data_IF_025955230486
#
_entry.id   IF_025955230486
#
_cell.length_a   1.000
_cell.length_b   1.000
_cell.length_c   1.000
_cell.angle_alpha   90.00
_cell.angle_beta   90.00
_cell.angle_gamma   90.00
#
_symmetry.space_group_name_H-M   'P 1'
#
loop_
_entity.id
_entity.type
_entity.pdbx_description
1 polymer ?
#
# COMPACT_ATOMS: atom_id res chain seq x y z
N UNK A 1 2.53 18.03 10.39
CA UNK A 1 1.30 17.07 9.70
C UNK A 1 1.72 15.60 9.91
N UNK A 2 0.82 14.52 10.20
CA UNK A 2 1.34 13.29 10.34
C UNK A 2 1.78 13.05 8.57
N UNK A 3 2.59 12.09 8.58
CA UNK A 3 2.58 11.12 7.74
C UNK A 3 1.43 10.55 6.81
N UNK A 4 1.30 10.25 5.53
CA UNK A 4 0.01 9.30 5.06
C UNK A 4 0.51 7.54 5.74
N UNK A 5 2.02 7.51 5.90
CA UNK A 5 1.87 6.14 6.51
C UNK A 5 1.61 5.74 7.86
N UNK A 6 1.05 6.92 8.44
CA UNK A 6 0.41 6.56 9.63
C UNK A 6 -0.53 6.48 10.06
N UNK A 7 -1.40 6.73 8.76
CA UNK A 7 -3.05 6.20 8.10
C UNK A 7 -3.32 4.73 8.73
N UNK A 8 -4.01 4.22 9.23
CA UNK A 8 -4.22 3.22 9.41
C UNK A 8 -5.30 2.53 10.01
N UNK A 9 -5.68 1.65 9.79
CA UNK A 9 -7.58 1.11 9.20
C UNK A 9 -7.52 -0.53 9.18
N UNK A 10 -8.24 -1.19 9.72
CA UNK A 10 -8.35 -2.61 9.40
C UNK A 10 -9.46 -2.94 9.13
N UNK A 11 -10.93 -2.13 9.07
CA UNK A 11 -12.05 -1.96 8.16
C UNK A 11 -12.70 -3.00 9.21
N UNK A 12 -12.48 -3.28 10.30
CA UNK A 12 -13.17 -4.68 10.99
C UNK A 12 -14.34 -4.14 12.08
N UNK A 13 -15.04 -2.79 12.10
CA UNK A 13 -15.99 -2.68 12.99
C UNK A 13 -17.47 -2.26 12.10
N UNK A 14 -17.12 -2.85 10.60
CA UNK A 14 -18.36 -2.40 9.83
C UNK A 14 -18.97 -1.24 9.30
N UNK A 15 -18.23 -0.26 10.18
CA UNK A 15 -18.88 0.92 10.02
C UNK A 15 -17.60 2.05 9.30
N UNK A 16 -17.84 2.95 8.61
CA UNK A 16 -16.54 3.88 7.95
C UNK A 16 -16.16 4.71 8.77
N UNK A 17 -15.15 4.42 9.26
CA UNK A 17 -14.48 5.38 10.46
C UNK A 17 -14.84 7.15 9.51
N UNK A 18 -15.35 8.13 9.87
CA UNK A 18 -15.49 9.34 9.28
C UNK A 18 -14.32 10.42 9.74
N UNK A 19 -13.55 9.89 10.61
CA UNK A 19 -12.67 10.76 11.42
C UNK A 19 -11.67 10.55 9.85
N UNK A 20 -11.59 9.01 9.90
CA UNK A 20 -10.11 8.97 9.12
C UNK A 20 -10.78 9.03 7.43
N UNK A 21 -11.83 8.47 6.74
CA UNK A 21 -12.29 9.06 5.84
C UNK A 21 -13.43 9.83 5.70
N UNK A 22 -13.32 11.13 6.01
CA UNK A 22 -14.57 12.17 5.54
C UNK A 22 -15.06 11.97 4.46
N UNK A 23 -14.24 11.89 3.44
CA UNK A 23 -14.26 12.37 2.04
C UNK A 23 -14.87 10.82 1.44
N UNK A 24 -16.10 10.45 1.09
CA UNK A 24 -16.58 9.43 0.13
C UNK A 24 -17.41 9.84 -0.47
N UNK A 25 -17.30 8.76 -2.02
CA UNK A 25 -18.31 9.53 -3.43
C UNK A 25 -18.77 7.94 -3.58
N UNK A 26 -20.07 7.81 -4.62
CA UNK A 26 -20.80 6.26 -5.24
C UNK A 26 -20.95 5.76 -3.65
N UNK A 27 -20.89 4.59 -4.02
CA UNK A 27 -21.40 3.71 -2.96
C UNK A 27 -20.00 3.08 -2.11
N UNK A 28 -19.50 2.75 -0.78
CA UNK A 28 -19.09 2.67 -0.07
C UNK A 28 -19.39 2.19 1.06
N UNK A 29 -18.74 0.87 1.67
CA UNK A 29 -19.37 0.22 3.04
C UNK A 29 -18.28 -0.67 3.35
N UNK A 30 -17.85 -1.00 4.86
CA UNK A 30 -17.15 -1.89 5.20
C UNK A 30 -18.06 -3.25 5.33
N UNK A 31 -17.12 -4.53 4.63
CA UNK A 31 -17.70 -6.00 4.62
C UNK A 31 -16.85 -6.84 4.50
N UNK A 32 -17.13 -8.00 6.07
CA UNK A 32 -16.24 -8.83 5.82
C UNK A 32 -14.44 -8.69 6.51
N UNK A 33 -14.82 -7.55 7.02
CA UNK A 33 -13.31 -7.33 7.61
C UNK A 33 -12.66 -5.97 7.20
N UNK A 34 -13.17 -5.44 5.67
CA UNK A 34 -12.66 -4.86 4.27
C UNK A 34 -13.50 -4.01 4.33
N UNK A 35 -12.65 -2.46 3.40
CA UNK A 35 -13.44 -1.11 3.20
C UNK A 35 -13.42 -1.82 1.50
N UNK A 36 -14.95 -2.06 1.59
CA UNK A 36 -15.30 -2.27 -0.37
C UNK A 36 -16.04 -1.09 -0.80
N UNK A 37 -15.40 -0.84 -1.96
CA UNK A 37 -15.78 -0.08 -2.98
C UNK A 37 -16.50 -0.85 -3.88
N UNK A 38 -17.72 -0.09 -3.92
CA UNK A 38 -18.82 -0.72 -5.20
C UNK A 38 -19.21 0.06 -6.02
N UNK A 39 -19.11 -0.50 -7.52
CA UNK A 39 -18.94 0.38 -8.92
C UNK A 39 -20.80 -0.53 -9.19
N UNK A 40 -21.36 0.31 -9.69
CA UNK A 40 -22.75 -0.33 -10.49
C UNK A 40 -22.21 -0.10 -12.20
N UNK A 41 -22.60 -0.72 -12.78
CA UNK A 41 -22.70 -1.06 -14.60
C UNK A 41 -23.71 0.22 -14.45
N UNK A 42 -23.34 1.37 -15.24
CA UNK A 42 -24.76 2.11 -15.41
C UNK A 42 -24.48 2.45 -17.23
N UNK A 43 -23.71 1.88 -18.01
CA UNK A 43 -23.34 2.41 -19.34
C UNK A 43 -22.48 3.36 -19.70
N UNK A 44 -21.99 4.12 -18.35
CA UNK A 44 -21.35 5.50 -18.38
C UNK A 44 -20.11 5.36 -16.91
N UNK A 45 -19.34 5.93 -17.07
CA UNK A 45 -18.32 6.25 -16.12
C UNK A 45 -18.55 6.49 -14.87
N UNK A 46 -18.88 4.71 -13.81
CA UNK A 46 -18.95 4.89 -12.60
C UNK A 46 -17.68 4.59 -11.83
N UNK A 47 -18.17 6.05 -10.89
CA UNK A 47 -16.39 5.74 -9.39
C UNK A 47 -17.31 5.94 -8.92
N UNK A 48 -16.37 5.13 -7.62
CA UNK A 48 -16.54 4.95 -6.15
C UNK A 48 -15.65 5.14 -5.26
N UNK A 49 -15.39 5.43 -3.78
CA UNK A 49 -14.10 5.22 -3.61
C UNK A 49 -14.29 6.24 -2.06
N UNK A 50 -13.17 5.79 -0.87
CA UNK A 50 -13.14 7.12 0.28
C UNK A 50 -11.56 7.29 -0.04
N UNK A 51 -12.29 8.33 0.56
CA UNK A 51 -10.73 9.73 0.39
C UNK A 51 -10.73 9.75 2.06
N UNK A 52 -9.20 9.80 2.52
CA UNK A 52 -8.93 9.78 3.26
C UNK A 52 -9.08 11.34 3.98
N UNK A 53 -8.68 12.04 5.15
CA UNK A 53 -8.67 13.47 5.42
C UNK A 53 -7.52 14.19 4.74
N UNK A 54 -7.51 15.24 4.25
CA UNK A 54 -6.47 16.39 3.86
C UNK A 54 -5.56 16.72 4.85
N UNK A 55 -5.13 16.18 5.45
CA UNK A 55 -4.02 16.66 6.49
C UNK A 55 -2.75 15.74 6.27
N UNK A 56 -2.38 15.10 5.76
CA UNK A 56 -1.29 14.34 5.35
C UNK A 56 -0.19 15.34 4.91
N UNK A 57 1.15 14.27 5.30
CA UNK A 57 2.06 15.00 4.45
C UNK A 57 2.55 13.44 3.30
N UNK A 58 3.58 13.37 2.79
CA UNK A 58 3.30 12.16 1.61
C UNK A 58 5.14 11.98 1.23
N UNK A 59 5.60 11.34 2.18
CA UNK A 59 6.87 10.43 2.45
C UNK A 59 6.74 8.95 2.22
N UNK A 60 5.39 8.20 2.64
CA UNK A 60 4.84 6.96 2.44
C UNK A 60 3.43 6.71 2.31
N UNK A 61 2.68 5.80 1.52
CA UNK A 61 1.44 5.62 1.99
C UNK A 61 1.40 5.09 2.92
N UNK A 62 1.97 3.85 3.29
CA UNK A 62 1.78 2.71 3.90
C UNK A 62 1.64 1.77 2.94
N UNK A 63 1.26 0.16 3.41
CA UNK A 63 0.55 -0.64 2.85
C UNK A 63 -0.60 -0.78 3.00
N UNK A 64 -1.21 -1.41 1.78
CA UNK A 64 -2.47 -1.49 1.18
C UNK A 64 -2.90 -2.88 0.52
N UNK A 65 -3.56 -3.87 1.31
CA UNK A 65 -3.74 -4.76 1.01
C UNK A 65 -4.96 -5.06 -0.26
N UNK A 66 -4.70 -5.22 -1.46
CA UNK A 66 -5.91 -4.62 -2.37
C UNK A 66 -6.50 -6.33 -3.16
N UNK A 67 -7.68 -5.82 -3.14
CA UNK A 67 -8.68 -7.19 -3.92
C UNK A 67 -9.04 -6.38 -4.91
N UNK A 68 -8.80 -6.44 -6.68
CA UNK A 68 -9.54 -5.81 -7.55
C UNK A 68 -10.97 -6.34 -7.62
N UNK A 69 -11.30 -5.26 -7.80
CA UNK A 69 -12.96 -5.64 -8.68
C UNK A 69 -12.90 -6.54 -10.01
N UNK A 70 -13.44 -8.10 -10.11
CA UNK A 70 -13.27 -9.06 -11.36
C UNK A 70 -13.52 -8.25 -12.69
N UNK A 71 -13.25 -8.31 -13.37
CA UNK A 71 -13.68 -8.04 -15.09
C UNK A 71 -15.11 -7.55 -15.65
N UNK A 72 -15.90 -8.94 -15.48
CA UNK A 72 -17.37 -9.21 -15.67
C UNK A 72 -17.55 -8.26 -16.96
N UNK A 73 -17.33 -8.39 -17.73
CA UNK A 73 -17.74 -7.92 -18.98
C UNK A 73 -17.39 -6.74 -19.40
N UNK A 74 -16.75 -6.23 -18.90
CA UNK A 74 -16.31 -4.70 -18.94
C UNK A 74 -15.44 -4.73 -20.01
N UNK A 75 -15.32 -3.60 -20.99
CA UNK A 75 -14.70 -3.74 -21.97
C UNK A 75 -13.89 -2.56 -22.48
N UNK A 76 -14.14 -1.18 -21.46
CA UNK A 76 -13.44 -0.14 -21.87
C UNK A 76 -12.45 0.50 -20.20
N UNK A 77 -13.40 0.90 -19.25
CA UNK A 77 -12.72 1.08 -18.07
C UNK A 77 -13.12 -0.15 -16.23
N UNK A 78 -12.52 -0.55 -16.13
CA UNK A 78 -12.52 -1.48 -15.28
C UNK A 78 -10.95 -1.30 -14.15
N UNK A 79 -10.90 -0.74 -13.14
CA UNK A 79 -9.62 -0.47 -12.28
C UNK A 79 -10.26 -0.55 -10.90
N UNK A 80 -8.96 -0.66 -10.29
CA UNK A 80 -8.78 -0.60 -8.75
C UNK A 80 -7.54 0.18 -8.65
N UNK A 81 -7.62 0.69 -7.68
CA UNK A 81 -6.69 2.02 -7.49
C UNK A 81 -6.39 2.28 -5.93
N UNK A 82 -4.85 2.77 -5.73
CA UNK A 82 -4.60 3.95 -4.78
C UNK A 82 -4.28 5.30 -5.41
N UNK A 83 -4.67 6.02 -5.07
CA UNK A 83 -4.33 7.00 -5.19
C UNK A 83 -3.85 8.71 -4.36
N UNK A 84 -2.58 8.94 -4.31
CA UNK A 84 -2.31 9.84 -3.33
C UNK A 84 -2.78 11.54 -4.36
N UNK A 85 -3.00 12.28 -3.66
CA UNK A 85 -3.31 13.89 -4.41
C UNK A 85 -2.98 14.87 -2.80
N UNK A 86 -2.29 15.97 -3.54
CA UNK A 86 -2.90 17.10 -2.20
C UNK A 86 -3.74 18.14 -3.03
N UNK A 87 -4.59 18.94 -2.35
CA UNK A 87 -5.20 20.39 -2.82
C UNK A 87 -4.34 21.43 -3.50
N UNK A 88 -3.24 21.39 -3.50
CA UNK A 88 -1.91 22.81 -4.22
C UNK A 88 -1.88 21.80 -5.30
N UNK A 89 -2.00 20.56 -5.81
CA UNK A 89 -1.68 20.50 -7.12
C UNK A 89 -2.86 20.73 -7.91
N UNK A 90 -2.33 20.84 -9.51
CA UNK A 90 -3.30 20.98 -10.68
C UNK A 90 -3.94 19.92 -10.74
N UNK A 91 -5.71 20.37 -11.45
CA UNK A 91 -6.45 19.21 -11.75
C UNK A 91 -5.22 17.55 -12.80
N UNK A 92 -6.06 17.03 -12.58
CA UNK A 92 -5.62 15.07 -12.89
C UNK A 92 -3.92 15.33 -12.79
N UNK A 93 -3.64 16.04 -12.00
CA UNK A 93 -1.92 15.62 -10.84
C UNK A 93 -2.51 15.15 -9.92
N UNK A 94 -1.72 13.71 -9.96
CA UNK A 94 -1.76 12.79 -8.60
C UNK A 94 -0.36 11.51 -8.67
N UNK A 95 -0.08 10.76 -7.82
CA UNK A 95 0.62 9.70 -7.42
C UNK A 95 -0.24 8.19 -7.38
N UNK A 96 -0.52 7.78 -8.28
CA UNK A 96 -1.17 6.43 -8.06
C UNK A 96 -0.71 5.03 -9.03
N UNK A 97 -1.07 3.79 -8.16
CA UNK A 97 -0.69 2.55 -8.48
C UNK A 97 -2.18 1.72 -8.72
N UNK A 98 -2.29 1.12 -9.60
CA UNK A 98 -3.86 0.87 -10.13
C UNK A 98 -4.15 -0.37 -11.12
N UNK A 99 -4.86 -1.17 -10.85
CA UNK A 99 -4.79 -2.62 -11.86
C UNK A 99 -5.37 -2.29 -12.22
N UNK A 100 -5.62 -2.47 -14.02
CA UNK A 100 -6.30 -2.42 -15.00
C UNK A 100 -6.85 -3.62 -15.67
N UNK A 101 -8.27 -3.95 -15.59
CA UNK A 101 -8.37 -5.67 -15.99
C UNK A 101 -8.81 -5.65 -17.32
N UNK A 102 -8.93 -4.30 -17.98
CA UNK A 102 -9.10 -4.57 -19.45
C UNK A 102 -8.57 -5.27 -20.12
N UNK A 103 -6.94 -5.13 -20.25
CA UNK A 103 -6.46 -6.38 -21.20
C UNK A 103 -6.57 -7.67 -20.99
N UNK A 104 -6.25 -8.66 -21.43
CA UNK A 104 -6.21 -9.94 -21.39
C UNK A 104 -5.50 -10.73 -20.29
N UNK A 105 -4.27 -10.01 -20.13
CA UNK A 105 -3.85 -10.18 -18.70
C UNK A 105 -3.95 -8.99 -18.05
N UNK A 106 -4.49 -9.00 -16.93
CA UNK A 106 -4.30 -7.39 -16.12
C UNK A 106 -3.30 -7.26 -15.97
N UNK A 107 -3.23 -6.06 -15.90
CA UNK A 107 -1.80 -5.40 -15.74
C UNK A 107 -2.11 -4.15 -14.39
N UNK A 108 -0.90 -4.15 -13.55
CA UNK A 108 -0.83 -2.97 -12.38
C UNK A 108 -0.05 -1.81 -13.35
N UNK A 109 -0.74 -0.57 -13.33
CA UNK A 109 0.13 0.56 -13.84
C UNK A 109 0.63 1.43 -12.40
N UNK A 110 1.81 2.01 -12.76
CA UNK A 110 2.56 2.89 -11.76
C UNK A 110 2.54 4.18 -12.22
N UNK A 111 1.86 5.22 -11.73
CA UNK A 111 1.78 6.63 -12.54
C UNK A 111 2.17 7.60 -11.49
N UNK A 112 2.28 8.73 -12.41
CA UNK A 112 2.56 9.97 -12.08
C UNK A 112 2.07 10.61 -13.09
N UNK A 113 0.58 10.91 -12.81
CA UNK A 113 -0.29 11.92 -13.67
C UNK A 113 -0.11 13.29 -13.54
N UNK A 114 -0.57 13.87 -14.94
CA UNK A 114 -0.33 15.42 -14.89
C UNK A 114 -1.35 15.57 -15.81
N UNK A 115 -2.08 16.50 -16.00
CA UNK A 115 -3.69 16.65 -16.16
C UNK A 115 -3.79 14.96 -16.74
N UNK A 116 -4.05 14.36 -16.44
CA UNK A 116 -5.03 12.96 -16.30
C UNK A 116 -4.25 11.88 -17.36
N UNK A 117 -3.37 12.30 -17.29
CA UNK A 117 -2.40 11.71 -17.87
C UNK A 117 -0.75 11.07 -18.12
N UNK A 118 -0.15 10.17 -17.73
CA UNK A 118 0.83 9.96 -18.30
C UNK A 118 1.28 9.03 -19.56
N UNK A 119 2.20 8.95 -20.13
CA UNK A 119 3.13 8.86 -21.37
C UNK A 119 4.35 6.96 -20.86
N UNK A 120 4.60 7.97 -19.98
CA UNK A 120 5.86 7.02 -19.42
C UNK A 120 5.63 6.05 -17.75
N UNK A 121 4.16 5.82 -18.05
CA UNK A 121 4.15 4.49 -16.66
C UNK A 121 5.00 3.43 -17.22
N UNK A 122 5.03 2.95 -15.36
CA UNK A 122 5.62 1.44 -15.78
C UNK A 122 4.22 0.71 -15.93
N UNK A 123 4.43 -0.33 -16.66
CA UNK A 123 3.05 -1.64 -16.44
C UNK A 123 3.70 -2.69 -15.84
N UNK A 124 2.89 -3.96 -15.13
CA UNK A 124 3.34 -5.44 -14.88
C UNK A 124 2.39 -6.25 -15.17
N UNK A 125 1.99 -7.25 -15.15
CA UNK A 125 1.40 -8.18 -15.68
C UNK A 125 1.09 -8.35 -13.65
N UNK A 126 -0.56 -8.32 -13.40
CA UNK A 126 -0.93 -8.87 -12.18
C UNK A 126 -0.94 -9.66 -11.98
N UNK A 127 -0.83 -9.83 -10.63
CA UNK A 127 -0.71 -11.73 -9.99
C UNK A 127 -1.23 -11.33 -8.41
N UNK A 128 -2.29 -11.79 -8.23
CA UNK A 128 -2.70 -11.59 -7.01
C UNK A 128 -2.06 -12.36 -5.85
N UNK A 129 -0.89 -13.09 -6.31
CA UNK A 129 -0.14 -13.51 -4.85
C UNK A 129 0.96 -13.22 -5.18
N UNK A 130 1.76 -12.31 -5.69
CA UNK A 130 2.99 -11.56 -5.44
C UNK A 130 2.51 -9.95 -5.51
N UNK A 131 1.48 -9.40 -5.82
CA UNK A 131 0.97 -7.98 -5.92
C UNK A 131 -0.27 -7.81 -4.67
N UNK A 132 -0.44 -8.50 -3.59
CA UNK A 132 -1.65 -8.59 -2.50
C UNK A 132 -1.72 -7.40 -1.80
N UNK A 133 -0.16 -6.82 -1.70
CA UNK A 133 0.39 -5.64 -1.01
C UNK A 133 0.88 -4.53 -1.62
N UNK A 134 -0.04 -3.26 -1.77
CA UNK A 134 0.72 -2.28 -2.41
C UNK A 134 1.15 -1.16 -1.60
N UNK A 135 2.61 -0.57 -1.87
CA UNK A 135 3.02 0.86 -1.09
C UNK A 135 3.89 1.99 -2.11
N UNK A 136 3.55 2.86 -2.20
CA UNK A 136 4.61 4.28 -2.64
C UNK A 136 5.10 4.85 -1.61
N UNK A 137 6.78 5.22 -1.50
CA UNK A 137 7.92 5.88 -0.85
C UNK A 137 8.81 6.27 -1.05
N UNK A 138 9.26 7.61 -0.63
CA UNK A 138 10.24 7.92 -1.31
C UNK A 138 11.03 7.32 -0.47
N UNK A 139 12.50 7.88 -1.37
CA UNK A 139 13.62 7.57 -0.99
C UNK A 139 14.63 8.69 -2.06
N UNK A 140 15.60 9.68 -0.85
CA UNK A 140 15.77 10.81 -1.47
C UNK A 140 15.07 12.08 -2.30
N UNK A 141 15.38 11.88 -3.48
CA UNK A 141 14.75 12.56 -4.30
C UNK A 141 13.66 11.72 -5.72
N UNK A 142 13.52 10.14 -5.42
CA UNK A 142 12.66 9.40 -5.25
C UNK A 142 11.53 9.14 -5.34
N UNK A 143 10.78 8.46 -6.08
CA UNK A 143 9.30 8.02 -5.36
C UNK A 143 9.90 6.49 -5.96
N UNK A 144 9.25 5.24 -5.14
CA UNK A 144 9.63 4.13 -5.33
C UNK A 144 8.19 3.40 -5.01
N UNK A 145 7.52 2.91 -5.93
CA UNK A 145 6.49 2.01 -6.41
C UNK A 145 6.74 0.46 -5.82
N UNK A 146 6.11 -0.06 -4.62
CA UNK A 146 6.31 -1.02 -4.19
C UNK A 146 5.24 -2.32 -4.08
N UNK A 147 5.21 -3.85 -4.50
CA UNK A 147 4.66 -4.40 -4.32
C UNK A 147 4.91 -5.90 -3.61
N UNK A 148 4.17 -6.18 -2.50
CA UNK A 148 4.52 -7.79 -1.83
C UNK A 148 3.87 -8.76 -2.30
N UNK A 149 3.72 -10.24 -1.86
CA UNK A 149 3.18 -10.62 -1.45
C UNK A 149 2.13 -11.21 -0.16
N UNK A 150 1.11 -11.77 0.05
CA UNK A 150 0.52 -11.89 0.80
C UNK A 150 1.88 -13.21 2.03
N UNK A 151 1.63 -12.48 3.59
CA UNK A 151 2.44 -13.22 4.04
C UNK A 151 1.88 -13.32 5.30
N UNK A 152 0.75 -14.11 5.95
CA UNK A 152 0.02 -14.00 7.19
C UNK A 152 -0.75 -12.97 7.30
N UNK A 153 -1.45 -12.44 6.15
CA UNK A 153 -1.73 -10.93 6.30
C UNK A 153 -1.22 -9.84 6.73
N UNK A 154 0.40 -10.34 6.57
CA UNK A 154 1.06 -8.93 6.42
C UNK A 154 1.75 -8.72 4.60
N UNK A 155 2.51 -7.64 4.18
CA UNK A 155 3.31 -7.44 3.72
C UNK A 155 4.51 -8.98 3.66
N UNK A 156 4.77 -9.53 2.31
CA UNK A 156 5.89 -10.43 2.77
C UNK A 156 7.21 -9.31 2.05
N UNK A 157 8.06 -10.00 1.49
CA UNK A 157 9.32 -9.26 0.48
C UNK A 157 9.00 -8.12 -0.33
N UNK A 158 9.07 -6.99 -0.40
CA UNK A 158 8.62 -5.96 -1.04
C UNK A 158 10.01 -5.85 -2.25
N UNK A 159 9.08 -5.77 -3.50
CA UNK A 159 9.30 -5.70 -4.89
C UNK A 159 9.24 -3.98 -5.18
N UNK A 160 10.65 -3.73 -5.67
CA UNK A 160 10.36 -2.05 -6.49
C UNK A 160 9.81 -2.48 -7.75
N UNK A 161 9.08 -1.45 -8.16
CA UNK A 161 8.47 -2.59 -9.54
C UNK A 161 8.73 -0.90 -10.38
N UNK A 162 8.59 0.00 -9.85
CA UNK A 162 8.89 1.70 -10.18
C UNK A 162 9.41 2.33 -9.22
N UNK A 163 11.06 2.97 -9.90
CA UNK A 163 11.80 3.69 -9.56
C UNK A 163 11.72 5.64 -10.31
N UNK A 164 11.13 6.66 -9.56
CA UNK A 164 11.18 7.70 -10.56
C UNK A 164 11.25 8.80 -9.71
N UNK A 165 11.82 9.81 -10.35
CA UNK A 165 12.16 11.33 -9.58
C UNK A 165 10.76 11.74 -8.56
N UNK A 166 10.57 11.92 -7.84
CA UNK A 166 9.74 12.77 -7.17
C UNK A 166 8.86 14.01 -7.96
N UNK A 167 8.09 14.01 -8.31
CA UNK A 167 7.33 15.19 -8.55
C UNK A 167 7.56 16.56 -8.17
N UNK A 168 7.45 17.76 -8.50
CA UNK A 168 7.99 18.72 -7.80
C UNK A 168 7.08 19.32 -6.30
N UNK A 169 5.59 18.95 -6.60
CA UNK A 169 4.37 19.18 -5.81
C UNK A 169 4.76 18.29 -4.47
N UNK A 170 5.07 16.84 -4.80
CA UNK A 170 5.94 16.33 -3.62
C UNK A 170 6.73 16.59 -3.17
N UNK A 171 8.02 17.10 -3.88
CA UNK A 171 9.52 17.57 -3.46
C UNK A 171 8.85 18.42 -2.21
N UNK A 172 7.56 19.42 -2.73
CA UNK A 172 7.10 20.77 -1.59
C UNK A 172 6.78 20.26 -0.21
N UNK A 173 7.03 18.63 -0.17
CA UNK A 173 6.19 18.52 1.49
C UNK A 173 4.68 19.05 1.38
N UNK A 174 4.21 19.10 0.93
CA UNK A 174 2.71 19.47 1.13
C UNK A 174 2.32 18.92 2.35
N UNK A 175 1.41 19.73 3.10
CA UNK A 175 0.54 19.35 4.51
C UNK A 175 -0.50 18.97 4.51
N UNK A 176 -1.58 18.69 3.15
CA UNK A 176 -2.88 18.84 2.60
C UNK A 176 -2.76 17.41 1.58
N UNK A 177 -2.25 16.31 1.59
CA UNK A 177 -1.89 15.11 1.35
C UNK A 177 -3.52 14.52 1.37
N UNK A 178 -3.95 13.86 0.48
CA UNK A 178 -4.57 12.32 1.07
C UNK A 178 -4.56 11.41 -0.16
N UNK A 179 -4.92 10.04 0.65
CA UNK A 179 -5.38 8.57 -0.35
C UNK A 179 -6.62 8.72 -0.23
N UNK A 180 -6.65 7.90 -1.81
CA UNK A 180 -8.08 7.74 -2.14
C UNK A 180 -7.98 5.90 -3.44
N UNK A 181 -8.97 5.27 -1.78
CA UNK A 181 -8.76 4.01 -2.07
C UNK A 181 -9.92 3.97 -3.13
N UNK A 182 -10.00 3.89 -4.78
CA UNK A 182 -10.84 4.16 -5.53
C UNK A 182 -11.21 2.59 -6.16
N UNK A 183 -12.24 2.16 -7.27
CA UNK A 183 -12.53 1.80 -8.29
C UNK A 183 -13.78 2.32 -9.33
N UNK A 184 -13.23 1.95 -10.28
CA UNK A 184 -13.73 2.71 -11.55
C UNK A 184 -14.68 1.37 -12.69
N UNK A 185 -15.54 1.70 -13.46
CA UNK A 185 -16.14 0.87 -14.13
C UNK A 185 -17.40 1.85 -14.94
N UNK A 186 -17.19 1.12 -16.24
CA UNK A 186 -18.11 1.89 -17.23
C UNK A 186 -18.98 0.57 -17.92
N UNK A 187 -18.13 -0.30 -18.17
CA UNK A 187 -19.73 -1.07 -18.82
C UNK A 187 -19.49 -2.77 -17.99
N UNK A 188 -20.11 -3.64 -18.87
CA UNK A 188 -20.06 -4.80 -17.85
C UNK A 188 -21.04 -5.12 -16.97
N UNK A 189 -21.01 -5.76 -15.96
CA UNK A 189 -22.19 -6.12 -14.82
C UNK A 189 -21.57 -5.31 -13.14
N UNK A 190 -22.31 -5.23 -12.33
CA UNK A 190 -21.60 -4.31 -11.31
C UNK A 190 -20.88 -5.34 -10.38
N UNK A 191 -20.13 -4.56 -9.92
CA UNK A 191 -18.79 -5.03 -8.92
C UNK A 191 -18.19 -4.72 -8.00
N UNK A 192 -17.38 -5.19 -7.60
CA UNK A 192 -16.82 -3.95 -6.30
C UNK A 192 -15.28 -4.48 -5.99
N UNK A 193 -14.29 -3.57 -5.45
CA UNK A 193 -13.29 -3.53 -5.30
C UNK A 193 -13.06 -3.64 -3.47
N UNK A 194 -11.95 -4.79 -2.96
CA UNK A 194 -11.90 -4.62 -1.10
C UNK A 194 -10.32 -3.59 -1.05
N UNK A 195 -10.24 -3.03 0.29
CA UNK A 195 -9.19 -3.18 0.59
C UNK A 195 -8.96 -3.28 2.01
N UNK A 196 -8.34 -3.81 2.46
CA UNK A 196 -7.13 -4.53 4.07
C UNK A 196 -6.29 -3.78 4.29
N UNK A 197 -6.23 -3.71 5.86
CA UNK A 197 -5.07 -3.41 6.64
C UNK A 197 -4.50 -2.18 5.97
N UNK A 198 -4.64 -1.33 6.34
CA UNK A 198 -3.47 -0.03 6.06
C UNK A 198 -2.90 0.12 6.88
N UNK A 199 -1.60 -0.66 6.87
CA UNK A 199 -0.41 -0.52 7.97
C UNK A 199 0.80 -0.02 7.43
N UNK A 200 1.43 0.66 8.53
CA UNK A 200 2.92 1.17 8.74
C UNK A 200 3.65 -0.66 8.47
N UNK A 201 4.53 -0.90 7.88
CA UNK A 201 5.55 -1.82 7.14
C UNK A 201 5.76 -2.21 8.71
N UNK A 202 5.59 -3.89 9.54
CA UNK A 202 6.04 -4.45 10.34
C UNK A 202 7.79 -4.29 10.68
N UNK A 203 8.38 -3.44 11.85
CA UNK A 203 9.58 -3.83 11.78
C UNK A 203 9.86 -4.95 11.13
N UNK A 204 11.33 -5.41 10.59
CA UNK A 204 11.76 -6.57 9.95
C UNK A 204 12.36 -7.33 11.18
N UNK A 205 11.80 -8.63 10.54
CA UNK A 205 11.89 -10.11 11.58
C UNK A 205 13.36 -9.68 12.37
N UNK A 206 12.94 -9.70 13.90
CA UNK A 206 14.27 -9.92 14.36
C UNK A 206 14.87 -11.24 14.55
N UNK A 207 15.45 -11.83 13.73
CA UNK A 207 15.85 -12.61 13.52
C UNK A 207 16.67 -13.37 14.91
N UNK A 208 15.24 -14.38 15.31
CA UNK A 208 15.65 -14.98 17.07
C UNK A 208 16.52 -15.92 16.81
N UNK A 209 17.75 -15.82 16.76
CA UNK A 209 18.88 -17.40 16.76
C UNK A 209 17.90 -17.74 18.63
N UNK A 210 17.21 -19.30 17.77
CA UNK A 210 16.85 -20.17 19.11
C UNK A 210 18.52 -20.71 19.19
N UNK A 211 19.11 -20.54 20.41
CA UNK A 211 19.60 -21.31 20.94
C UNK A 211 19.45 -22.52 21.43
N UNK A 212 19.05 -24.10 20.76
CA UNK A 212 18.86 -24.88 21.83
C UNK A 212 19.81 -25.83 22.47
N UNK A 213 19.35 -26.12 23.81
CA UNK A 213 20.47 -26.58 24.65
C UNK A 213 21.11 -27.96 23.77
N UNK A 214 22.13 -27.36 23.18
CA UNK A 214 22.99 -28.48 22.49
C UNK A 214 24.37 -27.98 23.73
N UNK A 215 25.07 -29.06 23.99
CA UNK A 215 26.13 -28.83 24.87
C UNK A 215 26.98 -28.05 24.25
N UNK A 216 28.01 -26.92 24.94
CA UNK A 216 28.59 -26.18 24.36
C UNK A 216 29.99 -26.75 23.31
N UNK A 217 29.46 -26.47 22.25
CA UNK A 217 30.88 -26.62 21.19
C UNK A 217 30.90 -25.11 20.82
N UNK A 218 31.93 -24.81 20.83
CA UNK A 218 32.27 -23.32 20.53
C UNK A 218 31.14 -22.66 18.84
N UNK A 219 30.36 -21.83 19.56
CA UNK A 219 29.93 -21.28 18.29
C UNK A 219 30.91 -20.17 17.64
N UNK A 220 31.41 -20.13 16.27
CA UNK A 220 32.47 -18.82 15.79
C UNK A 220 31.49 -18.09 14.82
N UNK A 221 31.01 -16.77 15.75
CA UNK A 221 30.87 -15.76 14.98
C UNK A 221 31.80 -15.16 14.34
N UNK A 222 31.58 -14.46 12.73
CA UNK A 222 31.98 -13.98 11.92
C UNK A 222 31.42 -12.38 12.36
N UNK A 223 32.11 -11.18 12.66
CA UNK A 223 32.12 -9.81 13.31
C UNK A 223 30.39 -9.41 13.67
N UNK A 224 31.10 -8.28 14.16
CA UNK A 224 30.53 -7.56 14.74
C UNK A 224 28.76 -8.05 15.62
N UNK A 225 28.70 -9.40 15.94
CA UNK A 225 27.41 -9.51 16.92
C UNK A 225 27.75 -9.71 18.46
N UNK A 226 27.03 -8.54 19.04
CA UNK A 226 27.54 -8.55 20.47
C UNK A 226 26.53 -9.85 21.20
N UNK A 227 27.01 -10.77 21.41
CA UNK A 227 26.00 -11.80 21.79
C UNK A 227 26.36 -11.92 23.56
N UNK A 228 25.02 -11.06 23.89
CA UNK A 228 24.73 -10.86 25.05
C UNK A 228 24.26 -12.42 25.68
N UNK A 229 25.26 -13.59 26.62
CA UNK A 229 24.80 -14.34 27.02
C UNK A 229 23.98 -14.18 28.32
N UNK A 230 23.01 -14.87 28.19
CA UNK A 230 22.00 -15.11 29.25
C UNK A 230 21.83 -16.36 29.73
N UNK A 231 22.44 -16.21 31.38
CA UNK A 231 22.40 -17.33 31.97
C UNK A 231 21.37 -17.03 33.46
N UNK A 232 20.12 -17.86 33.22
CA UNK A 232 19.16 -17.46 34.33
C UNK A 232 18.60 -15.97 34.38
N UNK A 233 18.28 -15.55 35.47
CA UNK A 233 17.48 -14.15 35.70
C UNK A 233 18.42 -13.48 36.39
N UNK A 234 20.02 -13.93 36.11
CA UNK A 234 20.71 -12.66 36.96
C UNK A 234 21.70 -11.91 35.64
N UNK A 235 22.03 -10.78 35.39
CA UNK A 235 22.83 -10.46 34.70
C UNK A 235 24.47 -10.39 34.97
N UNK A 236 25.49 -11.23 35.01
CA UNK A 236 26.76 -11.04 35.48
C UNK A 236 27.45 -10.73 34.30
N UNK A 237 27.91 -9.72 34.42
CA UNK A 237 29.52 -8.95 33.89
C UNK A 237 30.76 -9.66 34.00
N UNK A 238 30.84 -10.35 33.34
CA UNK A 238 32.36 -10.74 32.75
C UNK A 238 33.46 -9.59 32.31
N UNK A 239 34.18 -9.01 33.34
CA UNK A 239 35.51 -8.44 32.68
C UNK A 239 36.27 -9.54 32.23
N UNK A 240 36.66 -9.09 31.03
CA UNK A 240 37.91 -9.91 29.89
C UNK A 240 39.06 -9.69 31.07
N UNK A 241 40.10 -10.91 30.47
CA UNK A 241 41.19 -10.48 30.99
C UNK A 241 42.49 -9.90 29.87
#
# INVERSE_FOLDING_TARGET
MPNLSTLTDDFNDNATDTTLWPGNYGTTSEVGGRARVSVPATGSASYSGYESQRIYTFDETGWYRVYPQAKNGATSTCYTAITVSSTGQAAGTDVSMYVDMIPATPVIRMMLRVGYWESAHTTVNYSATTHAWWRVRRSGSNLIFETAPDNAGQPGTATARRTVAAPAWVTANPADCRILLEAARDTGTASFSEFDRVTVAAPAPTSRIRVGAATPTAIRVGSTAVLRAYQGSTLVWGTAP
#
